data_IF_139703840666
#
_entry.id   IF_139703840666
#
_cell.length_a   1.000
_cell.length_b   1.000
_cell.length_c   1.000
_cell.angle_alpha   90.00
_cell.angle_beta   90.00
_cell.angle_gamma   90.00
#
_symmetry.space_group_name_H-M   'P 1'
#
loop_
_entity.id
_entity.type
_entity.pdbx_description
1 polymer ?
#
# COMPACT_ATOMS: atom_id res chain seq x y z
N UNK A 1 -25.70 -1.39 -7.04
CA UNK A 1 -24.59 -1.19 -5.71
C UNK A 1 -23.40 -0.99 -6.16
N UNK A 2 -22.30 0.34 -5.92
CA UNK A 2 -21.39 0.47 -5.98
C UNK A 2 -20.32 -0.54 -5.91
N UNK A 3 -19.19 -0.84 -6.84
CA UNK A 3 -18.86 -2.16 -6.54
C UNK A 3 -17.72 -1.64 -5.61
N UNK A 4 -17.05 -2.19 -4.36
CA UNK A 4 -15.86 -2.08 -3.75
C UNK A 4 -14.77 -2.02 -4.23
N UNK A 5 -13.89 -1.52 -3.53
CA UNK A 5 -12.47 -1.36 -3.78
C UNK A 5 -12.05 -1.41 -2.16
N UNK A 6 -10.87 -2.43 -1.95
CA UNK A 6 -9.86 -2.21 -0.70
C UNK A 6 -8.44 -2.27 -1.29
N UNK A 7 -7.86 -1.48 -0.40
CA UNK A 7 -6.39 -1.43 -0.05
C UNK A 7 -5.93 -0.87 1.07
N UNK A 8 -4.37 -1.28 0.68
CA UNK A 8 -4.04 -1.03 2.37
C UNK A 8 -2.56 -1.16 2.15
N UNK A 9 -2.21 0.00 2.85
CA UNK A 9 -0.40 -0.31 3.69
C UNK A 9 0.10 -0.73 4.95
N UNK A 10 1.23 -1.40 4.92
CA UNK A 10 1.68 -1.66 6.30
C UNK A 10 1.67 -0.71 7.05
N UNK A 11 1.94 -0.18 8.36
CA UNK A 11 2.15 1.25 9.04
C UNK A 11 3.70 0.95 9.45
N UNK A 12 4.88 0.40 8.74
CA UNK A 12 6.50 0.43 9.04
C UNK A 12 7.02 1.79 8.75
N UNK A 13 6.16 2.72 9.00
CA UNK A 13 6.77 4.32 8.92
C UNK A 13 5.43 5.06 7.48
N UNK A 14 6.01 6.47 7.18
CA UNK A 14 5.46 7.16 6.75
C UNK A 14 5.53 6.93 5.43
N UNK A 15 4.94 7.39 4.18
CA UNK A 15 4.48 6.95 3.25
C UNK A 15 5.31 7.75 2.46
N UNK A 16 5.75 6.97 0.93
CA UNK A 16 7.09 7.56 0.12
C UNK A 16 6.41 7.37 -1.32
N UNK A 17 7.38 8.04 -1.91
CA UNK A 17 7.32 8.36 -3.60
C UNK A 17 5.85 7.18 -4.36
N UNK A 18 7.00 5.67 -4.27
CA UNK A 18 6.29 4.47 -4.61
C UNK A 18 5.25 4.27 -4.14
N UNK A 19 4.43 4.26 -3.21
CA UNK A 19 3.43 4.57 -2.61
C UNK A 19 2.24 5.19 -3.75
N UNK A 20 3.05 6.65 -3.38
CA UNK A 20 2.51 7.09 -3.88
C UNK A 20 1.72 6.73 -5.37
N UNK A 21 2.71 6.88 -6.56
CA UNK A 21 2.79 6.11 -7.47
C UNK A 21 2.18 5.32 -8.09
N UNK A 22 2.66 3.70 -6.97
CA UNK A 22 2.30 2.42 -7.39
C UNK A 22 0.15 2.04 -6.74
N UNK A 23 -0.04 3.23 -5.66
CA UNK A 23 -1.19 3.14 -5.24
C UNK A 23 -2.45 4.38 -5.03
N UNK A 24 -1.57 4.97 -4.69
CA UNK A 24 -2.12 6.07 -3.57
C UNK A 24 -2.86 6.90 -4.47
N UNK A 25 -2.21 7.15 -5.72
CA UNK A 25 -2.81 8.29 -6.79
C UNK A 25 -4.59 7.10 -7.20
N UNK A 26 -4.38 6.44 -7.27
CA UNK A 26 -5.41 5.47 -7.73
C UNK A 26 -6.64 5.76 -6.90
N UNK A 27 -6.09 5.86 -5.66
CA UNK A 27 -7.11 5.16 -4.55
C UNK A 27 -7.68 6.75 -4.73
N UNK A 28 -7.01 8.25 -4.67
CA UNK A 28 -7.52 9.45 -4.65
C UNK A 28 -8.70 9.33 -5.75
N UNK A 29 -8.47 8.96 -7.27
CA UNK A 29 -9.05 8.91 -8.37
C UNK A 29 -10.58 8.28 -8.47
N UNK A 30 -10.50 7.06 -7.75
CA UNK A 30 -11.73 5.97 -8.03
C UNK A 30 -12.29 6.21 -6.97
N UNK A 31 -12.10 7.27 -5.27
CA UNK A 31 -12.73 7.21 -4.75
C UNK A 31 -14.04 7.71 -4.43
N UNK A 32 -14.49 8.31 -5.48
CA UNK A 32 -15.43 9.29 -6.01
C UNK A 32 -16.43 8.06 -6.82
N UNK A 33 -16.18 7.44 -7.49
CA UNK A 33 -17.01 6.37 -8.43
C UNK A 33 -17.12 4.46 -7.40
N UNK A 34 -16.44 4.65 -6.41
CA UNK A 34 -16.88 3.33 -5.60
C UNK A 34 -16.28 3.46 -3.90
N UNK A 35 -17.17 2.11 -3.53
CA UNK A 35 -17.37 2.18 -2.06
C UNK A 35 -15.73 1.70 -1.85
N UNK A 36 -14.66 2.71 -1.09
CA UNK A 36 -13.61 2.25 -1.31
C UNK A 36 -13.16 2.12 -0.04
N UNK A 37 -12.44 1.32 0.84
CA UNK A 37 -11.84 1.28 1.82
C UNK A 37 -10.65 0.91 1.61
N UNK A 38 -9.38 1.77 2.78
CA UNK A 38 -8.56 1.61 2.71
C UNK A 38 -7.99 1.23 4.48
N UNK A 39 -7.03 -0.31 4.21
CA UNK A 39 -7.03 -0.91 5.07
C UNK A 39 -5.50 -0.55 5.55
N UNK A 40 -5.41 -0.30 7.26
CA UNK A 40 -3.97 0.03 7.70
C UNK A 40 -3.72 -1.16 8.08
N UNK A 41 -2.65 -2.33 7.51
CA UNK A 41 -2.66 -3.50 8.35
C UNK A 41 -1.49 -3.70 8.96
N UNK A 42 -2.02 -3.35 10.32
CA UNK A 42 -0.95 -3.52 11.35
C UNK A 42 -0.84 -4.83 12.09
N UNK A 43 -1.70 -5.92 12.03
CA UNK A 43 -1.64 -7.40 12.07
C UNK A 43 -0.15 -7.77 10.90
N UNK A 44 -0.20 -7.25 9.81
CA UNK A 44 0.76 -7.80 9.16
C UNK A 44 1.87 -7.18 9.23
N UNK A 45 2.25 -6.20 10.24
CA UNK A 45 3.07 -5.45 10.21
C UNK A 45 4.24 -5.83 11.12
N UNK A 46 3.40 -6.66 12.14
CA UNK A 46 4.10 -7.42 13.31
C UNK A 46 4.47 -8.57 12.61
N UNK A 47 4.41 -9.37 11.28
CA UNK A 47 4.75 -10.29 10.82
C UNK A 47 6.47 -10.28 10.94
N UNK A 48 6.91 -9.05 10.86
CA UNK A 48 8.36 -9.22 10.47
C UNK A 48 8.80 -7.80 11.19
N UNK A 49 7.80 -6.80 12.18
CA UNK A 49 8.52 -5.96 13.64
C UNK A 49 7.98 -6.49 14.83
N UNK A 50 7.58 -7.97 15.01
CA UNK A 50 6.95 -8.10 16.29
C UNK A 50 7.08 -7.52 17.64
N UNK A 51 9.20 -7.39 17.34
CA UNK A 51 9.88 -6.41 18.62
C UNK A 51 9.92 -5.08 18.92
N UNK A 52 8.67 -4.52 17.84
CA UNK A 52 8.47 -2.95 17.56
C UNK A 52 7.06 -2.44 17.52
N UNK A 53 6.16 -2.75 18.59
CA UNK A 53 5.09 -3.01 18.58
C UNK A 53 4.33 -1.32 18.53
N UNK A 54 5.05 -0.82 19.69
CA UNK A 54 4.79 0.70 19.86
C UNK A 54 5.14 1.57 18.48
N UNK A 55 6.56 1.04 18.01
CA UNK A 55 6.73 1.90 16.54
C UNK A 55 5.09 1.93 15.01
N UNK A 56 4.99 0.40 15.60
CA UNK A 56 3.60 0.30 14.01
C UNK A 56 2.35 0.79 14.81
N UNK A 57 2.15 1.79 16.22
CA UNK A 57 1.19 1.92 16.69
C UNK A 57 1.04 3.36 16.19
N UNK A 58 2.59 4.32 16.31
CA UNK A 58 2.82 5.45 16.07
C UNK A 58 2.77 5.62 14.88
N UNK A 59 3.12 4.62 14.01
CA UNK A 59 3.18 4.78 12.39
C UNK A 59 1.80 4.69 11.52
N UNK A 60 1.05 4.28 12.84
CA UNK A 60 -0.60 4.27 12.35
C UNK A 60 -1.17 5.70 11.42
N UNK A 61 -1.05 6.66 13.09
CA UNK A 61 -1.18 7.86 12.68
C UNK A 61 -0.91 8.40 11.61
N UNK A 62 0.44 8.35 11.50
CA UNK A 62 1.35 8.93 10.14
C UNK A 62 0.98 8.39 9.07
N UNK A 63 0.31 7.17 8.63
CA UNK A 63 -0.20 6.76 7.16
C UNK A 63 -1.62 7.61 7.15
N UNK A 64 -2.56 7.24 8.38
CA UNK A 64 -3.86 8.04 8.30
C UNK A 64 -3.27 9.40 7.89
N UNK A 65 -2.75 10.44 8.53
CA UNK A 65 -2.23 12.08 8.15
C UNK A 65 -1.71 11.45 6.51
N UNK A 66 -0.83 10.77 5.98
CA UNK A 66 -0.44 10.62 5.04
C UNK A 66 -1.64 10.76 3.57
N UNK A 67 -2.61 9.34 3.90
CA UNK A 67 -3.70 9.11 3.18
C UNK A 67 -4.65 10.44 2.91
N UNK A 68 -4.61 11.59 4.40
CA UNK A 68 -5.73 12.72 4.33
C UNK A 68 -4.96 13.77 3.61
N UNK A 69 -3.74 13.85 3.60
CA UNK A 69 -3.16 15.19 3.01
C UNK A 69 -3.18 14.78 1.28
N UNK A 70 -2.80 13.43 1.18
CA UNK A 70 -2.47 13.10 -0.33
C UNK A 70 -3.46 13.28 -1.02
N UNK A 71 -4.77 13.33 -0.36
CA UNK A 71 -6.64 13.74 -0.80
C UNK A 71 -7.19 12.14 -0.66
N UNK A 72 -7.34 11.91 0.29
CA UNK A 72 -8.17 10.83 0.53
C UNK A 72 -9.12 11.69 0.96
N UNK A 73 -10.35 11.52 0.96
CA UNK A 73 -11.38 12.07 1.70
C UNK A 73 -12.33 11.75 2.31
N UNK A 74 -11.92 11.26 4.02
CA UNK A 74 -13.08 10.40 4.86
C UNK A 74 -14.44 10.70 4.83
N UNK A 75 -15.22 11.26 4.11
CA UNK A 75 -16.14 11.42 4.07
C UNK A 75 -17.09 10.11 2.81
N UNK A 76 -16.59 10.36 1.73
CA UNK A 76 -16.66 9.12 0.73
C UNK A 76 -15.85 7.91 0.65
N UNK A 77 -14.57 7.58 1.41
CA UNK A 77 -13.55 7.03 1.65
C UNK A 77 -13.83 6.34 3.01
N UNK A 78 -13.50 5.52 3.63
CA UNK A 78 -13.37 4.79 4.95
C UNK A 78 -12.20 4.14 5.01
N UNK A 79 -11.05 4.59 6.21
CA UNK A 79 -10.10 4.26 6.58
C UNK A 79 -10.41 3.27 7.83
N UNK A 80 -9.59 2.30 7.89
CA UNK A 80 -9.42 1.54 8.67
C UNK A 80 -8.55 0.30 9.39
N UNK A 81 -8.41 0.18 10.73
CA UNK A 81 -7.58 -0.36 11.28
C UNK A 81 -7.67 -2.17 11.42
N UNK A 82 -7.04 -2.82 10.71
CA UNK A 82 -7.03 -4.43 10.86
C UNK A 82 -7.34 -4.83 12.05
N UNK A 83 -6.38 -4.36 13.03
CA UNK A 83 -6.62 -5.08 14.81
C UNK A 83 -7.76 -4.47 15.15
N UNK A 84 -8.63 -3.42 14.47
CA UNK A 84 -9.80 -2.99 15.18
C UNK A 84 -10.76 -3.63 15.17
N UNK A 85 -10.64 -4.62 13.54
CA UNK A 85 -11.79 -5.74 13.25
C UNK A 85 -11.67 -6.74 13.72
N UNK A 86 -11.51 -7.22 14.68
CA UNK A 86 -11.15 -9.08 14.81
C UNK A 86 -11.46 -10.07 14.25
N UNK A 87 -12.75 -9.97 13.58
CA UNK A 87 -13.65 -10.82 12.87
C UNK A 87 -12.55 -11.11 11.12
N UNK A 88 -11.49 -10.23 11.02
CA UNK A 88 -10.59 -10.72 9.79
C UNK A 88 -9.62 -11.87 10.43
N UNK A 89 -9.37 -11.55 11.33
CA UNK A 89 -8.49 -13.04 12.14
C UNK A 89 -9.26 -14.26 12.08
N UNK A 90 -10.30 -14.26 12.40
CA UNK A 90 -11.79 -15.44 12.56
C UNK A 90 -11.56 -15.67 11.16
N UNK A 91 -11.96 -15.01 10.26
CA UNK A 91 -12.07 -15.39 8.55
C UNK A 91 -10.45 -15.78 8.44
N UNK A 92 -9.77 -15.69 8.47
CA UNK A 92 -8.30 -16.19 8.06
C UNK A 92 -8.27 -17.30 8.73
N UNK A 93 -8.37 -17.30 9.82
CA UNK A 93 -8.55 -19.46 10.58
C UNK A 93 -9.35 -20.13 9.38
N UNK A 94 -10.26 -19.20 9.16
CA UNK A 94 -10.94 -20.43 8.32
C UNK A 94 -10.73 -20.83 6.71
N UNK A 95 -9.66 -19.32 6.26
CA UNK A 95 -9.39 -19.76 4.82
C UNK A 95 -8.22 -20.56 5.14
N UNK A 96 -6.97 -20.52 6.06
CA UNK A 96 -5.69 -21.40 6.45
C UNK A 96 -6.18 -23.14 5.79
N UNK A 97 -7.30 -22.86 6.15
CA UNK A 97 -7.61 -24.95 6.01
C UNK A 97 -8.09 -24.75 4.70
N UNK A 98 -8.05 -24.38 3.84
CA UNK A 98 -8.02 -24.05 2.25
C UNK A 98 -6.81 -24.01 1.72
N UNK A 99 -5.62 -23.76 2.22
CA UNK A 99 -4.68 -23.99 1.50
C UNK A 99 -3.38 -25.00 2.23
N UNK A 100 -2.26 -25.02 1.37
CA UNK A 100 -1.51 -25.85 2.55
C UNK A 100 -0.76 -25.14 2.13
N UNK A 101 0.37 -25.62 2.79
CA UNK A 101 1.83 -24.81 2.97
C UNK A 101 2.66 -24.90 1.90
N UNK A 102 2.89 -26.23 0.89
CA UNK A 102 3.42 -25.83 0.12
C UNK A 102 3.03 -24.72 -1.19
N UNK A 103 1.39 -24.85 -0.93
CA UNK A 103 1.42 -23.56 -1.77
C UNK A 103 1.43 -22.53 -1.45
N UNK A 104 1.80 -21.96 -0.26
CA UNK A 104 1.70 -20.91 0.38
C UNK A 104 3.77 -20.37 0.33
N UNK A 105 4.39 -21.41 0.05
CA UNK A 105 5.71 -21.59 0.05
C UNK A 105 6.23 -21.57 -1.52
N UNK A 106 5.08 -21.76 -2.04
CA UNK A 106 5.58 -21.72 -3.70
C UNK A 106 4.83 -20.45 -4.04
N UNK A 107 4.44 -19.25 -3.10
CA UNK A 107 3.91 -17.98 -4.14
C UNK A 107 5.20 -16.70 -4.23
N UNK A 108 5.30 -16.43 -5.39
CA UNK A 108 7.05 -16.12 -6.12
C UNK A 108 7.21 -14.62 -4.86
N UNK A 109 6.39 -13.82 -4.84
CA UNK A 109 6.09 -12.86 -3.73
C UNK A 109 6.89 -13.36 -2.23
N UNK A 110 6.01 -13.98 -2.30
CA UNK A 110 6.48 -14.99 -0.05
C UNK A 110 8.42 -15.75 -0.61
N UNK A 111 8.36 -15.88 -1.52
CA UNK A 111 9.80 -16.47 -2.24
C UNK A 111 10.91 -15.40 -2.18
N UNK A 112 10.93 -14.20 -2.67
CA UNK A 112 11.54 -13.21 -3.08
C UNK A 112 11.86 -12.37 -1.61
N UNK A 113 10.46 -12.03 -0.62
CA UNK A 113 10.78 -11.48 0.39
C UNK A 113 11.39 -12.10 2.00
N UNK A 114 11.37 -13.78 1.18
CA UNK A 114 11.97 -14.54 2.58
C UNK A 114 13.26 -14.65 2.11
N UNK A 115 13.83 -14.20 0.55
CA UNK A 115 15.02 -13.99 0.14
C UNK A 115 15.78 -12.65 0.61
N UNK A 116 15.02 -11.91 0.40
CA UNK A 116 15.16 -10.36 1.14
C UNK A 116 15.63 -10.46 2.57
N UNK A 117 14.48 -10.95 3.17
CA UNK A 117 15.00 -10.64 4.59
C UNK A 117 15.40 -11.53 5.15
N UNK A 118 16.47 -12.73 5.00
CA UNK A 118 17.35 -13.64 5.30
C UNK A 118 17.08 -14.24 6.63
N UNK A 119 15.56 -15.13 6.69
CA UNK A 119 15.20 -15.31 7.77
C UNK A 119 16.24 -17.09 7.27
N UNK A 120 16.78 -17.55 7.21
CA UNK A 120 17.44 -18.70 6.98
C UNK A 120 16.28 -19.91 7.06
N UNK A 121 16.38 -20.92 7.99
CA UNK A 121 15.11 -21.91 7.90
C UNK A 121 14.18 -21.55 9.06
N UNK A 122 14.39 -20.43 9.82
CA UNK A 122 13.61 -20.10 10.76
C UNK A 122 12.50 -18.84 10.29
N UNK A 123 11.77 -19.15 8.95
CA UNK A 123 10.54 -18.41 9.18
C UNK A 123 9.13 -18.17 10.06
N UNK A 124 8.89 -17.43 10.54
CA UNK A 124 7.95 -16.78 11.48
C UNK A 124 6.50 -17.51 10.47
N UNK A 125 5.77 -18.26 11.27
CA UNK A 125 4.75 -18.57 10.60
C UNK A 125 3.81 -17.44 10.52
N UNK A 126 3.42 -16.66 11.06
CA UNK A 126 2.84 -15.54 10.59
C UNK A 126 3.34 -14.69 9.48
N UNK A 127 4.57 -14.60 8.86
CA UNK A 127 5.16 -14.45 8.00
C UNK A 127 4.41 -15.20 6.90
N UNK A 128 4.86 -16.65 7.00
CA UNK A 128 3.91 -17.41 6.05
C UNK A 128 2.75 -17.67 5.36
N UNK A 129 2.05 -17.36 6.77
CA UNK A 129 0.44 -17.48 6.58
C UNK A 129 0.20 -16.03 5.91
N UNK A 130 0.65 -14.82 6.04
CA UNK A 130 0.58 -13.25 6.13
C UNK A 130 -0.45 -13.39 4.85
N UNK A 131 -0.41 -14.46 3.36
CA UNK A 131 -1.06 -14.10 2.15
C UNK A 131 -2.24 -14.57 2.41
N UNK A 132 -2.80 -15.68 3.48
CA UNK A 132 -3.58 -15.97 3.56
C UNK A 132 -4.72 -14.68 4.64
N UNK A 133 -4.43 -14.10 5.47
CA UNK A 133 -4.99 -12.76 6.14
C UNK A 133 -4.94 -11.69 4.95
N UNK A 134 -4.29 -11.51 4.09
CA UNK A 134 -4.51 -10.59 3.07
C UNK A 134 -5.81 -10.68 2.42
N UNK A 135 -5.90 -12.18 1.95
CA UNK A 135 -7.10 -12.74 1.62
C UNK A 135 -8.12 -12.48 2.17
N UNK A 136 -8.47 -13.13 3.20
CA UNK A 136 -9.31 -12.93 4.30
C UNK A 136 -9.55 -11.16 4.10
N UNK A 137 -8.17 -10.15 4.41
CA UNK A 137 -9.39 -8.73 4.67
C UNK A 137 -9.93 -8.86 3.44
N UNK A 138 -9.48 -9.00 1.64
CA UNK A 138 -10.25 -8.68 0.60
C UNK A 138 -11.43 -9.08 0.89
N UNK A 139 -11.54 -10.41 0.99
CA UNK A 139 -12.65 -11.04 0.95
C UNK A 139 -13.98 -10.47 1.70
N UNK A 140 -13.48 -10.71 2.78
CA UNK A 140 -14.81 -9.77 4.45
C UNK A 140 -15.00 -8.47 3.72
N UNK A 141 -14.54 -7.82 3.02
CA UNK A 141 -15.13 -6.67 2.44
C UNK A 141 -15.78 -6.82 1.11
N UNK A 142 -15.59 -8.44 0.77
CA UNK A 142 -16.48 -8.60 -0.35
C UNK A 142 -15.60 -7.79 -1.61
N UNK A 143 -14.18 -7.36 -1.33
CA UNK A 143 -14.30 -6.16 -2.69
C UNK A 143 -13.92 -6.83 -3.91
N UNK A 144 -14.41 -5.71 -4.77
CA UNK A 144 -14.18 -6.16 -6.93
C UNK A 144 -12.77 -5.93 -6.72
N UNK A 145 -12.54 -4.55 -6.89
CA UNK A 145 -10.91 -4.38 -7.19
C UNK A 145 -9.73 -4.37 -5.66
N UNK A 146 -8.73 -4.36 -6.15
CA UNK A 146 -7.32 -4.48 -5.09
C UNK A 146 -7.07 -3.54 -5.98
N UNK A 147 -6.72 -2.01 -6.06
CA UNK A 147 -5.39 -1.40 -6.44
C UNK A 147 -3.86 -1.86 -5.94
N UNK A 148 -3.01 -2.63 -6.94
CA UNK A 148 -1.91 -2.69 -6.29
C UNK A 148 -0.32 -2.56 -7.40
N UNK A 149 0.36 -2.77 -6.79
CA UNK A 149 1.81 -2.59 -7.78
C UNK A 149 1.59 -4.21 -8.69
N UNK A 150 2.24 -4.21 -9.70
CA UNK A 150 2.62 -6.09 -10.62
C UNK A 150 3.10 -6.60 -9.36
N UNK A 151 4.07 -6.38 -8.78
CA UNK A 151 4.53 -7.10 -7.98
C UNK A 151 3.17 -8.24 -6.66
N UNK A 152 2.44 -7.33 -6.58
CA UNK A 152 1.44 -8.04 -5.36
C UNK A 152 0.40 -9.02 -6.69
N UNK A 153 0.55 -9.13 -7.52
CA UNK A 153 -0.60 -10.10 -8.82
C UNK A 153 -0.58 -10.95 -8.44
N UNK A 154 0.33 -12.06 -7.62
CA UNK A 154 0.44 -13.36 -7.12
C UNK A 154 -0.15 -13.59 -5.74
N UNK A 155 -0.29 -11.82 -4.94
CA UNK A 155 -1.41 -11.99 -4.23
C UNK A 155 -3.10 -12.32 -4.31
N UNK A 156 -3.05 -11.22 -5.10
CA UNK A 156 -4.27 -11.36 -5.51
C UNK A 156 -4.59 -12.76 -6.45
N UNK A 157 -3.93 -13.40 -7.17
CA UNK A 157 -3.96 -14.83 -7.44
C UNK A 157 -4.73 -15.95 -6.74
N UNK A 158 -3.56 -15.92 -5.39
CA UNK A 158 -3.84 -16.57 -4.35
C UNK A 158 -5.31 -16.58 -3.35
N UNK A 159 -5.55 -15.31 -3.24
CA UNK A 159 -6.76 -14.64 -2.80
C UNK A 159 -7.75 -14.87 -3.73
N UNK A 160 -7.93 -14.97 -5.17
CA UNK A 160 -9.51 -15.61 -6.00
C UNK A 160 -9.20 -17.55 -5.84
N UNK A 161 -7.87 -17.78 -5.84
CA UNK A 161 -7.78 -19.30 -5.57
C UNK A 161 -8.39 -19.99 -4.28
N UNK A 162 -8.38 -19.29 -3.19
CA UNK A 162 -9.17 -19.61 -1.73
C UNK A 162 -10.37 -19.07 -2.26
N UNK A 163 -10.76 -17.93 -2.48
CA UNK A 163 -12.39 -17.69 -3.10
C UNK A 163 -13.11 -18.46 -3.56
N UNK A 164 -12.30 -18.95 -4.93
CA UNK A 164 -13.06 -20.32 -5.38
C UNK A 164 -13.17 -21.19 -4.70
N UNK A 165 -12.33 -21.80 -3.70
CA UNK A 165 -12.17 -22.97 -3.15
C UNK A 165 -13.53 -23.02 -2.19
N UNK A 166 -13.29 -21.84 -1.38
CA UNK A 166 -14.55 -21.56 -0.50
C UNK A 166 -15.76 -21.32 -1.13
N UNK A 167 -16.28 -20.57 -2.02
CA UNK A 167 -17.48 -20.94 -2.88
C UNK A 167 -18.12 -22.10 -3.12
N UNK A 168 -16.64 -22.69 -3.78
CA UNK A 168 -17.26 -24.26 -4.15
C UNK A 168 -17.40 -25.20 -3.02
N UNK A 169 -17.24 -25.06 -2.00
CA UNK A 169 -17.54 -25.96 -0.71
C UNK A 169 -18.32 -25.34 0.01
N UNK A 170 -19.08 -24.36 0.54
CA UNK A 170 -19.75 -23.35 0.81
C UNK A 170 -20.86 -22.63 0.33
N UNK A 171 -20.75 -22.61 -0.82
CA UNK A 171 -21.37 -21.86 -1.87
C UNK A 171 -20.85 -20.57 -2.28
N UNK A 172 -21.71 -20.14 -3.31
CA UNK A 172 -21.11 -18.56 -3.86
C UNK A 172 -21.72 -17.22 -3.15
N UNK A 173 -20.81 -16.82 -2.17
CA UNK A 173 -21.03 -16.19 -0.86
C UNK A 173 -19.79 -15.01 -1.11
N UNK A 174 -18.63 -15.43 -1.54
CA UNK A 174 -17.52 -14.35 -1.35
C UNK A 174 -17.13 -14.05 -2.78
N UNK A 175 -16.46 -12.80 -3.00
CA UNK A 175 -16.50 -11.94 -4.14
C UNK A 175 -15.17 -12.30 -5.26
N UNK A 176 -14.80 -12.65 -6.20
CA UNK A 176 -13.48 -13.03 -6.78
C UNK A 176 -12.95 -11.31 -6.93
N UNK A 177 -12.01 -11.11 -6.17
CA UNK A 177 -11.26 -10.13 -6.31
C UNK A 177 -10.53 -9.58 -8.17
N UNK A 178 -10.78 -8.58 -8.64
CA UNK A 178 -9.93 -8.19 -9.58
C UNK A 178 -8.44 -7.42 -9.46
N UNK A 179 -7.12 -7.44 -9.90
CA UNK A 179 -6.39 -6.26 -9.46
C UNK A 179 -6.44 -5.52 -10.12
N UNK A 180 -6.48 -4.33 -9.98
CA UNK A 180 -6.07 -2.88 -10.64
C UNK A 180 -4.30 -2.75 -10.28
N UNK A 181 -3.74 -2.88 -11.74
CA UNK A 181 -2.28 -2.73 -11.39
C UNK A 181 -2.30 -1.31 -11.80
N UNK A 182 -1.62 -0.46 -11.23
CA UNK A 182 -0.34 0.89 -11.23
C UNK A 182 -0.14 1.12 -13.44
N UNK A 183 -0.48 2.31 -13.44
CA UNK A 183 0.24 2.49 -14.54
C UNK A 183 1.52 2.60 -14.77
N UNK A 184 2.33 3.07 -13.33
CA UNK A 184 3.44 3.39 -12.84
C UNK A 184 4.27 2.13 -12.98
N UNK A 185 5.08 2.13 -13.78
CA UNK A 185 6.17 0.71 -13.44
C UNK A 185 6.36 1.38 -11.63
N UNK A 186 7.15 -0.33 -11.01
CA UNK A 186 7.79 0.17 -9.67
C UNK A 186 8.46 1.08 -9.47
N UNK A 187 9.02 2.28 -9.12
CA UNK A 187 9.04 3.52 -9.15
C UNK A 187 10.93 2.64 -8.33
N UNK A 188 12.37 3.01 -9.07
CA UNK A 188 13.64 2.99 -8.42
C UNK A 188 13.98 3.11 -6.93
N UNK A 189 14.53 3.10 -6.00
CA UNK A 189 15.10 3.88 -5.02
C UNK A 189 16.12 4.77 -5.43
N UNK A 190 16.25 6.09 -4.42
CA UNK A 190 17.25 6.99 -5.09
C UNK A 190 18.87 6.55 -5.82
N UNK A 191 19.12 5.29 -5.01
CA UNK A 191 20.40 4.15 -5.53
C UNK A 191 20.41 3.86 -6.76
N UNK A 192 19.27 3.78 -7.38
CA UNK A 192 18.57 3.12 -8.82
C UNK A 192 18.86 1.56 -9.02
N UNK A 193 19.46 1.06 -7.53
CA UNK A 193 19.54 -0.11 -7.85
C UNK A 193 18.82 -1.01 -7.45
N UNK A 194 17.65 -0.66 -6.85
CA UNK A 194 16.46 -1.78 -5.91
C UNK A 194 15.63 -0.90 -5.65
N UNK A 195 14.31 -1.59 -5.49
CA UNK A 195 13.22 -1.16 -5.30
C UNK A 195 13.24 -0.31 -4.17
N UNK A 196 12.37 1.69 -3.99
CA UNK A 196 12.27 2.06 -3.15
C UNK A 196 11.85 1.56 -1.70
N UNK A 197 12.14 1.61 -0.77
CA UNK A 197 12.21 0.94 0.21
C UNK A 197 12.44 2.00 1.93
N UNK A 198 11.65 2.20 2.74
CA UNK A 198 11.59 2.69 4.35
C UNK A 198 12.94 2.31 4.73
N UNK A 199 13.05 0.69 4.57
CA UNK A 199 14.35 0.51 5.47
C UNK A 199 15.78 0.00 4.53
N UNK A 200 15.99 0.72 3.43
CA UNK A 200 17.29 0.66 2.64
C UNK A 200 17.74 2.75 2.45
N UNK A 201 17.10 3.29 3.42
CA UNK A 201 16.70 4.59 3.28
C UNK A 201 17.28 5.06 2.20
N UNK A 202 16.48 4.83 1.06
CA UNK A 202 16.39 5.67 -0.84
C UNK A 202 15.09 5.63 -1.05
N UNK A 203 14.22 6.07 0.18
CA UNK A 203 12.83 6.83 -0.65
C UNK A 203 12.72 8.17 -0.37
N UNK A 204 12.14 8.93 -1.09
CA UNK A 204 11.59 9.93 -0.79
C UNK A 204 10.52 10.11 0.06
N UNK A 205 10.01 10.82 0.79
CA UNK A 205 8.52 10.32 1.74
C UNK A 205 7.69 11.44 1.43
N UNK A 206 6.41 11.52 1.45
CA UNK A 206 5.33 12.27 1.17
C UNK A 206 5.50 13.35 2.26
N UNK A 207 5.99 13.34 3.11
CA UNK A 207 6.18 14.40 4.11
C UNK A 207 7.98 15.23 4.38
N UNK A 208 9.15 14.73 3.45
CA UNK A 208 10.09 15.41 3.67
C UNK A 208 10.17 16.81 2.99
N UNK A 209 10.91 17.24 3.70
CA UNK A 209 10.97 18.77 3.53
C UNK A 209 11.52 19.00 2.00
N UNK A 210 11.46 20.39 1.84
CA UNK A 210 12.13 20.59 0.29
C UNK A 210 13.62 20.48 0.21
N UNK A 211 14.46 21.02 1.13
CA UNK A 211 15.73 20.63 1.53
C UNK A 211 15.75 19.18 1.57
N UNK A 212 15.33 18.16 1.77
CA UNK A 212 15.48 16.89 2.25
C UNK A 212 15.13 16.51 0.68
N UNK A 213 14.02 17.13 0.05
CA UNK A 213 14.11 16.15 -1.06
C UNK A 213 14.82 17.06 -1.96
N UNK A 214 15.33 17.88 -2.41
CA UNK A 214 16.54 18.50 -3.14
C UNK A 214 17.88 17.83 -2.63
N UNK A 215 18.10 17.26 -1.11
CA UNK A 215 19.25 16.75 -1.05
C UNK A 215 19.40 15.51 -1.31
N UNK A 216 18.45 14.74 -1.66
CA UNK A 216 17.69 13.30 -1.76
C UNK A 216 17.98 13.06 -2.86
N UNK A 217 17.45 13.71 -4.42
CA UNK A 217 17.60 14.08 -5.61
C UNK A 217 18.68 14.61 -6.43
N UNK A 218 19.67 15.32 -5.71
CA UNK A 218 20.81 15.49 -5.93
C UNK A 218 21.83 14.29 -5.82
N UNK A 219 21.38 13.48 -4.69
CA UNK A 219 22.40 12.18 -4.65
C UNK A 219 22.02 11.05 -5.39
N UNK A 220 21.12 11.19 -6.24
CA UNK A 220 20.03 10.21 -7.38
C UNK A 220 21.43 9.99 -7.94
N UNK A 221 21.46 8.66 -8.37
CA UNK A 221 22.24 7.73 -9.49
C UNK A 221 22.35 8.35 -10.60
N UNK A 222 23.40 8.62 -11.39
CA UNK A 222 24.10 8.76 -12.57
C UNK A 222 24.55 8.46 -13.53
N UNK A 223 24.65 8.72 -14.61
CA UNK A 223 25.41 7.47 -15.12
C UNK A 223 26.84 8.11 -15.34
N UNK A 224 27.66 7.04 -15.10
CA UNK A 224 29.38 7.34 -15.18
C UNK A 224 29.89 7.78 -16.60
N UNK A 225 29.24 7.37 -17.44
CA UNK A 225 29.74 7.49 -18.79
C UNK A 225 29.21 9.22 -19.39
N UNK A 226 28.36 9.35 -18.36
CA UNK A 226 28.29 11.08 -19.05
C UNK A 226 28.44 11.69 -17.96
N UNK A 227 30.33 11.91 -17.56
CA UNK A 227 30.88 12.71 -16.83
C UNK A 227 31.03 14.27 -17.31
N UNK A 228 30.43 14.23 -18.80
CA UNK A 228 30.67 16.17 -19.20
C UNK A 228 29.34 16.17 -19.83
N UNK A 229 29.07 17.67 -19.51
CA UNK A 229 27.83 17.86 -20.59
C UNK A 229 27.66 17.76 -22.18
N UNK A 230 28.60 18.03 -22.64
CA UNK A 230 28.54 17.78 -24.28
C UNK A 230 28.34 16.25 -24.87
N UNK A 231 28.78 15.23 -23.96
CA UNK A 231 28.46 13.92 -24.51
C UNK A 231 27.16 13.66 -24.03
N UNK A 232 26.76 12.53 -25.26
CA UNK A 232 25.43 11.92 -25.14
C UNK A 232 25.29 11.39 -23.88
N UNK A 233 24.04 11.35 -23.09
CA UNK A 233 23.85 10.90 -21.90
C UNK A 233 22.69 9.63 -22.60
N UNK A 234 22.63 8.28 -21.80
CA UNK A 234 21.87 7.57 -21.50
C UNK A 234 20.33 7.85 -20.52
N UNK A 235 19.24 7.87 -21.48
CA UNK A 235 18.30 7.97 -20.90
C UNK A 235 17.55 6.60 -19.96
N UNK A 236 17.08 5.40 -20.90
CA UNK A 236 17.11 4.39 -20.39
C UNK A 236 17.60 3.51 -19.07
N UNK A 237 16.81 3.61 -18.28
CA UNK A 237 17.38 3.33 -16.84
C UNK A 237 18.32 4.22 -15.96
N UNK A 238 17.49 5.61 -16.28
CA UNK A 238 18.24 6.55 -15.88
C UNK A 238 17.20 6.96 -14.52
N UNK A 239 17.15 7.33 -13.13
CA UNK A 239 16.62 6.96 -12.09
C UNK A 239 15.98 8.55 -12.48
N UNK A 240 16.33 9.51 -12.49
CA UNK A 240 15.94 10.36 -12.59
C UNK A 240 14.78 11.06 -13.92
N UNK A 241 14.88 10.41 -15.51
CA UNK A 241 14.20 10.12 -16.28
C UNK A 241 12.88 9.31 -15.75
N UNK A 242 13.04 8.56 -14.83
CA UNK A 242 12.15 7.40 -14.44
C UNK A 242 11.16 8.34 -13.62
N UNK A 243 12.04 8.67 -12.20
CA UNK A 243 10.81 9.94 -11.71
C UNK A 243 10.31 11.04 -12.50
N UNK A 244 10.59 11.58 -13.62
CA UNK A 244 9.77 12.53 -14.63
C UNK A 244 8.91 11.85 -15.23
N UNK A 245 8.83 10.24 -16.01
CA UNK A 245 8.20 9.84 -16.54
C UNK A 245 7.23 9.73 -15.43
N UNK A 246 7.16 9.46 -14.29
CA UNK A 246 6.15 9.05 -13.41
C UNK A 246 5.19 10.22 -12.74
N UNK A 247 6.13 11.52 -12.74
CA UNK A 247 5.29 12.64 -11.96
C UNK A 247 5.54 13.77 -12.69
N UNK A 248 6.15 14.06 -13.62
CA UNK A 248 5.92 14.97 -14.89
C UNK A 248 4.55 15.54 -15.53
N UNK A 249 4.07 16.28 -15.30
CA UNK A 249 2.97 16.88 -16.45
C UNK A 249 3.14 17.18 -17.66
N UNK A 250 4.17 17.45 -17.74
CA UNK A 250 4.30 17.80 -19.56
C UNK A 250 5.09 16.91 -20.37
N UNK A 251 4.18 16.36 -20.86
CA UNK A 251 4.97 15.49 -21.88
C UNK A 251 5.43 15.97 -22.92
N UNK A 252 5.46 17.14 -23.44
CA UNK A 252 6.17 17.98 -24.71
C UNK A 252 7.51 18.22 -24.22
N UNK A 253 7.44 18.98 -23.05
CA UNK A 253 8.58 19.76 -22.41
C UNK A 253 9.48 17.89 -21.70
N UNK A 254 8.77 17.24 -21.69
CA UNK A 254 9.86 16.09 -20.91
C UNK A 254 10.55 15.26 -22.18
N UNK A 255 9.83 14.80 -23.19
CA UNK A 255 10.62 14.39 -24.50
C UNK A 255 11.51 15.31 -25.19
N UNK A 256 11.37 16.35 -25.24
CA UNK A 256 12.58 18.14 -25.40
C UNK A 256 13.58 17.43 -24.45
N UNK A 257 13.49 17.23 -22.98
CA UNK A 257 14.69 17.17 -22.32
C UNK A 257 15.36 15.70 -22.08
N UNK A 258 14.40 14.28 -22.99
CA UNK A 258 15.35 13.57 -23.07
C UNK A 258 15.90 13.36 -24.21
N UNK A 259 15.68 14.27 -25.55
CA UNK A 259 16.35 14.36 -26.42
C UNK A 259 17.74 15.49 -26.61
N UNK A 260 17.56 16.36 -25.86
CA UNK A 260 18.64 17.22 -25.62
C UNK A 260 19.72 16.18 -24.45
N UNK A 261 19.11 15.30 -23.50
CA UNK A 261 20.10 14.66 -23.03
C UNK A 261 20.82 13.65 -23.98
N UNK A 262 19.85 13.11 -25.06
CA UNK A 262 21.02 11.89 -25.80
C UNK A 262 21.49 12.68 -26.50
N UNK A 263 21.33 14.40 -27.17
CA UNK A 263 22.19 14.53 -27.91
C UNK A 263 23.71 15.21 -27.20
N UNK A 264 23.99 14.90 -25.96
CA UNK A 264 24.65 15.93 -25.37
C UNK A 264 24.11 16.90 -25.48
N UNK A 265 24.45 18.46 -24.66
CA UNK A 265 24.67 19.50 -24.25
C UNK A 265 23.55 19.73 -22.80
N UNK A 266 23.24 19.05 -22.07
CA UNK A 266 22.36 18.77 -20.79
C UNK A 266 22.91 17.95 -19.67
N UNK A 267 23.68 18.47 -18.55
CA UNK A 267 24.12 18.07 -17.66
C UNK A 267 23.34 17.39 -16.72
N UNK A 268 23.58 16.00 -16.08
CA UNK A 268 22.88 15.80 -14.73
C UNK A 268 22.24 16.47 -13.90
N UNK A 269 23.26 17.53 -13.28
CA UNK A 269 22.48 18.56 -12.39
C UNK A 269 21.62 19.69 -12.60
N UNK A 270 21.29 19.44 -14.43
CA UNK A 270 19.98 20.27 -14.49
C UNK A 270 18.80 19.52 -15.01
N UNK A 271 18.98 18.60 -15.29
CA UNK A 271 18.13 17.54 -15.21
C UNK A 271 17.69 16.87 -13.80
N UNK A 272 18.58 16.86 -12.89
CA UNK A 272 18.38 16.53 -11.22
C UNK A 272 17.51 18.31 -10.78
N UNK A 273 17.94 18.98 -11.09
CA UNK A 273 17.22 20.56 -10.21
C UNK A 273 15.27 20.78 -11.29
N UNK A 274 15.23 20.35 -12.58
CA UNK A 274 13.93 20.11 -13.27
C UNK A 274 12.94 19.34 -12.36
N UNK A 275 13.84 17.92 -12.00
CA UNK A 275 13.56 17.17 -11.28
C UNK A 275 12.79 17.44 -9.75
N UNK A 276 13.67 18.20 -8.90
CA UNK A 276 12.86 18.79 -8.08
C UNK A 276 11.99 19.62 -8.07
N UNK A 277 11.80 20.73 -9.33
CA UNK A 277 10.67 21.19 -9.45
C UNK A 277 9.33 20.63 -9.31
N UNK A 278 9.95 19.51 -10.18
CA UNK A 278 8.06 18.80 -10.63
C UNK A 278 7.78 17.94 -8.77
N UNK A 279 8.70 17.24 -8.44
CA UNK A 279 8.34 16.93 -7.05
C UNK A 279 8.04 18.16 -5.64
N UNK A 280 8.46 19.19 -5.89
CA UNK A 280 8.03 20.46 -5.02
C UNK A 280 6.40 20.67 -5.87
N UNK A 281 6.22 20.72 -7.10
CA UNK A 281 4.88 21.06 -7.05
C UNK A 281 4.43 19.54 -6.84
N UNK A 282 4.76 18.53 -6.87
CA UNK A 282 3.51 17.58 -6.24
C UNK A 282 3.80 17.42 -5.02
N UNK A 283 4.57 17.71 -4.16
CA UNK A 283 4.74 17.46 -2.31
C UNK A 283 3.95 18.63 -1.83
N UNK A 284 4.78 19.87 -2.23
CA UNK A 284 4.17 21.18 -1.98
C UNK A 284 2.99 21.33 -1.03
N UNK A 285 1.51 20.90 -1.68
CA UNK A 285 0.20 21.04 -1.10
C UNK A 285 0.10 19.49 -0.48
N UNK A 286 0.73 18.53 -0.71
CA UNK A 286 0.48 17.38 0.31
C UNK A 286 1.17 17.77 1.58
N UNK A 287 2.30 18.19 1.64
CA UNK A 287 2.68 18.82 3.16
C UNK A 287 1.97 20.18 3.60
N UNK A 288 1.72 20.92 2.92
CA UNK A 288 0.72 22.11 3.64
C UNK A 288 -0.33 21.30 4.38
N UNK A 289 -1.34 20.12 3.07
CA UNK A 289 -2.71 19.46 3.97
C UNK A 289 -2.07 19.14 5.53
N UNK A 290 -1.04 18.31 5.29
CA UNK A 290 -0.34 17.56 6.62
C UNK A 290 -0.09 18.25 7.63
N UNK A 291 0.45 19.46 8.01
CA UNK A 291 0.83 20.15 8.54
C UNK A 291 -0.87 20.64 9.27
N UNK A 292 -1.32 21.12 8.35
CA UNK A 292 -2.73 21.61 8.89
C UNK A 292 -3.36 20.22 9.38
N UNK A 293 -3.60 18.88 9.14
CA UNK A 293 -4.32 18.04 9.74
C UNK A 293 -3.36 17.46 10.88
N UNK A 294 -2.20 17.80 11.15
CA UNK A 294 -0.82 17.49 11.90
C UNK A 294 -1.71 18.07 13.79
N UNK A 295 -2.19 19.55 13.31
CA UNK A 295 -2.65 20.61 14.57
C UNK A 295 -4.40 20.30 15.53
N UNK A 296 -4.34 18.77 14.46
CA UNK A 296 -6.20 18.25 14.90
C UNK A 296 -5.38 16.82 15.34
N UNK A 297 -4.48 15.96 16.14
CA UNK A 297 -4.72 15.14 16.56
C UNK A 297 -5.99 13.97 16.54
N UNK A 298 -6.77 14.48 17.29
CA UNK A 298 -8.33 13.99 17.27
C UNK A 298 -9.12 14.01 16.45
N UNK A 299 -9.21 14.95 15.51
CA UNK A 299 -9.58 14.94 14.42
C UNK A 299 -9.14 13.02 13.31
N UNK A 300 -7.62 12.96 13.03
CA UNK A 300 -7.32 12.45 12.62
C UNK A 300 -7.48 10.66 13.59
N UNK A 301 -7.34 10.59 14.74
CA UNK A 301 -7.94 9.46 15.07
C UNK A 301 -9.42 9.12 15.13
N UNK A 302 -9.96 10.33 14.81
CA UNK A 302 -11.10 10.22 15.12
C UNK A 302 -11.58 9.66 13.99
N UNK A 303 -11.52 9.95 12.89
CA UNK A 303 -11.38 9.22 11.33
C UNK A 303 -10.80 8.55 11.19
N UNK A 304 -10.20 7.62 11.85
CA UNK A 304 -9.70 5.93 11.98
C UNK A 304 -10.63 5.19 12.37
N UNK A 305 -11.00 5.77 14.09
CA UNK A 305 -11.97 4.77 14.79
C UNK A 305 -13.17 4.82 13.88
N UNK A 306 -13.56 5.81 13.67
CA UNK A 306 -15.35 5.92 12.96
C UNK A 306 -15.49 5.15 11.62
N UNK A 307 -14.03 4.96 11.14
CA UNK A 307 -14.15 4.04 9.75
C UNK A 307 -13.77 3.04 10.07
N UNK A 308 -13.39 2.38 10.95
CA UNK A 308 -13.06 0.97 11.60
C UNK A 308 -14.17 0.57 12.30
N UNK A 309 -15.22 1.13 12.72
CA UNK A 309 -16.51 0.66 13.21
C UNK A 309 -17.62 0.62 12.20
N UNK A 310 -17.50 1.54 10.66
CA UNK A 310 -17.83 1.20 9.85
C UNK A 310 -17.70 -0.01 9.22
N UNK A 311 -16.64 -0.26 8.99
CA UNK A 311 -15.68 -1.08 8.13
C UNK A 311 -16.40 -2.47 9.07
N UNK A 312 -16.05 -2.26 10.05
CA UNK A 312 -15.94 -3.62 11.17
C UNK A 312 -17.56 -4.08 10.90
N UNK A 313 -18.26 -3.34 10.98
CA UNK A 313 -20.18 -3.48 10.49
C UNK A 313 -20.31 -4.57 9.26
N UNK A 314 -19.59 -3.80 8.27
CA UNK A 314 -19.61 -4.83 7.29
C UNK A 314 -19.19 -5.93 6.91
N UNK A 315 -18.21 -6.10 7.66
CA UNK A 315 -17.24 -7.58 7.84
C UNK A 315 -17.74 -8.19 8.76
N UNK A 316 -18.78 -7.94 9.83
CA UNK A 316 -18.89 -8.79 10.94
C UNK A 316 -20.63 -9.27 9.79
N UNK A 317 -21.04 -8.53 9.06
CA UNK A 317 -21.80 -9.09 8.34
C UNK A 317 -21.66 -10.39 7.38
N UNK A 318 -20.72 -10.23 6.64
CA UNK A 318 -19.95 -11.16 5.99
C UNK A 318 -19.02 -12.27 6.83
N UNK A 319 -18.72 -12.36 7.82
CA UNK A 319 -18.27 -13.24 8.60
C UNK A 319 -19.42 -13.73 9.11
N UNK A 320 -20.53 -13.51 9.85
CA UNK A 320 -22.06 -14.21 10.05
C UNK A 320 -22.52 -14.80 8.45
N UNK A 321 -22.45 -14.51 7.54
CA UNK A 321 -22.80 -15.05 6.29
C UNK A 321 -21.97 -16.53 6.53
N UNK A 322 -20.42 -16.44 6.45
CA UNK A 322 -19.33 -17.63 6.37
C UNK A 322 -19.80 -18.59 7.38
N UNK A 323 -19.87 -18.26 8.58
CA UNK A 323 -20.34 -18.90 9.34
C UNK A 323 -21.68 -19.70 9.15
N UNK A 324 -22.77 -18.72 8.66
CA UNK A 324 -23.85 -20.13 8.54
C UNK A 324 -23.58 -20.55 7.28
N UNK A 325 -23.09 -20.12 6.09
CA UNK A 325 -22.38 -21.35 5.27
C UNK A 325 -22.05 -22.57 5.56
N UNK A 326 -20.92 -22.39 6.73
CA UNK A 326 -19.68 -23.22 7.03
C UNK A 326 -20.76 -24.52 8.27
N UNK A 327 -22.00 -24.05 8.59
CA UNK A 327 -22.58 -24.61 9.53
C UNK A 327 -21.97 -24.14 11.22
N UNK A 328 -21.20 -23.24 11.14
CA UNK A 328 -20.57 -22.87 12.49
C UNK A 328 -21.52 -22.33 13.35
N UNK A 329 -23.08 -21.60 13.49
CA UNK A 329 -23.69 -20.95 14.41
C UNK A 329 -24.52 -21.67 14.44
N UNK A 330 -24.49 -21.81 16.20
CA UNK A 330 -24.75 -22.32 17.45
C UNK A 330 -25.75 -21.52 18.22
N UNK A 331 -26.96 -21.95 18.45
CA UNK A 331 -27.78 -21.40 19.55
C UNK A 331 -27.17 -21.07 20.67
N UNK A 332 -25.69 -20.36 20.85
CA UNK A 332 -25.40 -19.91 21.97
C UNK A 332 -25.95 -18.70 22.80
N UNK A 333 -26.92 -18.95 23.62
CA UNK A 333 -27.89 -18.03 24.23
C UNK A 333 -25.75 -16.89 24.56
N UNK A 334 -26.24 -15.60 24.01
CA UNK A 334 -25.16 -14.67 23.76
C UNK A 334 -25.37 -13.62 25.29
N UNK A 335 -24.38 -14.16 25.84
CA UNK A 335 -24.70 -12.88 27.34
C UNK A 335 -24.98 -11.62 26.94
N UNK A 336 -26.33 -11.27 27.03
CA UNK A 336 -26.72 -9.35 26.78
C UNK A 336 -26.34 -8.62 28.14
N UNK A 337 -25.66 -8.87 29.13
CA UNK A 337 -25.06 -8.37 30.50
C UNK A 337 -24.16 -7.45 29.99
N UNK A 338 -23.34 -7.50 29.09
CA UNK A 338 -22.22 -6.24 28.99
C UNK A 338 -23.19 -4.98 28.71
N UNK A 339 -23.80 -4.05 29.25
CA UNK A 339 -24.43 -3.24 29.00
C UNK A 339 -23.33 -2.27 29.82
N UNK A 340 -21.88 -1.86 29.42
CA UNK A 340 -21.22 -0.45 30.38
C UNK A 340 -21.82 0.07 31.12
N UNK A 341 -22.38 0.13 32.06
CA UNK A 341 -22.81 1.14 33.05
C UNK A 341 -20.88 1.94 33.12
N UNK A 342 -21.19 3.02 32.77
CA UNK A 342 -20.01 3.99 33.51
C UNK A 342 -19.46 4.73 32.41
#
# INVERSE_FOLDING_TARGET
MRRTILTGDRPTGPLHLGHYAGSLLARVELQQAYDTYLLIADLQALTDHADQPEQIHLNIREVVLDYLAAGIDPTVATIVVQSGIPELAELTGYLLNLVSVARLERNPTIKEEIRQKGFGGEIPAGFLVYPVSQAADIAAFKAHLVPVGADQLPMIEQTVELVRRFNRLYGALLVEPEALVSRVSRLPGIDGRSKMSKSLGNAIHLSDSPDVVSHKVMRMYTDPRHARIDEPGEVEGNVVFTYLDAFGTDAGALDTLKARYRAGGLGDVAVKHHLIEVLERLLAPIRRRRQELARDPDFVMRVLREGTERGRALVRRTVSEVRYAMHLEYDMPYDRTTRLTG
#
